data_IF_444809862817
#
_entry.id   IF_444809862817
#
_cell.length_a   1.000
_cell.length_b   1.000
_cell.length_c   1.000
_cell.angle_alpha   90.00
_cell.angle_beta   90.00
_cell.angle_gamma   90.00
#
_symmetry.space_group_name_H-M   'P 1'
#
loop_
_entity.id
_entity.type
_entity.pdbx_description
1 polymer ?
#
# COMPACT_ATOMS: atom_id res chain seq x y z
N UNK A 1 34.25 -9.09 10.39
CA UNK A 1 33.49 -8.38 9.28
C UNK A 1 32.78 -8.93 8.76
N UNK A 2 31.65 -9.13 8.15
CA UNK A 2 30.72 -9.65 7.94
C UNK A 2 30.46 -8.77 6.45
N UNK A 3 30.81 -9.36 5.29
CA UNK A 3 30.98 -9.36 3.88
C UNK A 3 29.62 -9.62 3.29
N UNK A 4 28.63 -8.27 3.70
CA UNK A 4 27.24 -8.50 3.43
C UNK A 4 26.86 -7.76 2.06
N UNK A 5 27.79 -9.06 0.78
CA UNK A 5 27.45 -8.61 -0.65
C UNK A 5 25.97 -9.12 -1.16
N UNK A 6 24.85 -8.52 -0.40
CA UNK A 6 23.71 -8.50 -1.27
C UNK A 6 23.36 -7.33 -2.55
N UNK A 7 23.27 -7.77 -3.53
CA UNK A 7 23.29 -6.99 -4.75
C UNK A 7 21.79 -6.15 -4.75
N UNK A 8 21.92 -5.33 -3.72
CA UNK A 8 20.53 -3.91 -3.31
C UNK A 8 20.77 -3.37 -4.66
N UNK A 9 19.56 -2.31 -5.55
CA UNK A 9 19.66 -1.93 -6.39
C UNK A 9 20.43 -0.62 -5.50
N UNK A 10 21.98 -0.12 -5.67
CA UNK A 10 22.48 0.96 -4.68
C UNK A 10 22.86 2.26 -5.70
N UNK A 11 22.28 1.77 -7.26
CA UNK A 11 22.24 3.28 -8.36
C UNK A 11 21.29 3.44 -8.84
N UNK A 12 20.99 4.98 -8.67
CA UNK A 12 19.54 5.27 -9.03
C UNK A 12 20.10 6.00 -10.83
N UNK A 13 19.19 6.17 -11.60
CA UNK A 13 18.91 7.32 -12.19
C UNK A 13 18.31 8.38 -12.16
N UNK A 14 18.31 9.32 -12.38
CA UNK A 14 17.74 10.48 -12.27
C UNK A 14 16.26 10.43 -12.62
N UNK A 15 15.90 9.54 -13.19
CA UNK A 15 14.47 9.00 -13.78
C UNK A 15 13.75 8.07 -12.55
N UNK A 16 14.82 7.37 -11.90
CA UNK A 16 14.29 6.90 -10.73
C UNK A 16 14.27 8.15 -8.96
N UNK A 17 15.18 8.91 -9.16
CA UNK A 17 15.14 10.01 -8.56
C UNK A 17 13.75 10.75 -8.58
N UNK A 18 13.51 11.31 -9.86
CA UNK A 18 11.73 11.77 -10.21
C UNK A 18 10.80 10.95 -9.21
N UNK A 19 10.81 9.54 -10.00
CA UNK A 19 9.61 8.72 -9.39
C UNK A 19 9.68 8.48 -7.79
N UNK A 20 11.00 8.83 -7.16
CA UNK A 20 10.69 8.23 -5.53
C UNK A 20 10.60 9.54 -4.67
N UNK A 21 11.17 10.91 -5.42
CA UNK A 21 10.93 12.29 -4.67
C UNK A 21 9.56 12.83 -5.09
N UNK A 22 9.41 12.48 -6.36
CA UNK A 22 7.87 13.33 -6.85
C UNK A 22 8.34 14.52 -7.59
N UNK A 23 9.71 14.96 -7.14
CA UNK A 23 10.26 16.38 -8.22
C UNK A 23 10.99 16.31 -9.72
N UNK A 24 10.48 16.93 -10.79
CA UNK A 24 10.63 16.51 -11.92
C UNK A 24 12.27 16.50 -12.66
N UNK A 25 12.90 15.52 -13.38
CA UNK A 25 14.35 15.62 -13.05
C UNK A 25 15.16 16.63 -13.73
N UNK A 26 14.39 18.09 -14.59
CA UNK A 26 14.83 18.82 -14.86
C UNK A 26 14.92 19.98 -13.53
N UNK A 27 14.20 19.70 -12.83
CA UNK A 27 14.15 20.65 -11.21
C UNK A 27 15.04 20.03 -10.60
N UNK A 28 15.40 18.90 -10.18
CA UNK A 28 16.64 18.26 -9.53
C UNK A 28 17.63 18.55 -10.31
N UNK A 29 18.17 18.23 -11.99
CA UNK A 29 19.56 18.95 -12.43
C UNK A 29 19.56 20.27 -11.51
N UNK A 30 18.47 21.33 -11.97
CA UNK A 30 19.10 22.68 -11.61
C UNK A 30 19.29 22.86 -10.35
N UNK A 31 18.91 22.00 -9.38
CA UNK A 31 19.43 22.26 -8.25
C UNK A 31 20.48 21.40 -7.64
N UNK A 32 21.04 20.63 -8.24
CA UNK A 32 22.16 20.17 -8.24
C UNK A 32 23.04 20.84 -8.98
N UNK A 33 23.08 21.83 -10.22
CA UNK A 33 24.17 22.66 -10.60
C UNK A 33 24.06 24.01 -10.08
N UNK A 34 23.08 24.66 -9.51
CA UNK A 34 23.05 25.86 -9.03
C UNK A 34 23.46 26.17 -7.02
N UNK A 35 22.86 24.79 -6.85
CA UNK A 35 23.25 24.39 -5.18
C UNK A 35 23.78 23.63 -4.72
N UNK A 36 24.33 22.69 -5.55
CA UNK A 36 25.07 21.36 -5.37
C UNK A 36 24.96 20.76 -4.55
N UNK A 37 22.97 20.49 -4.53
CA UNK A 37 22.25 19.72 -3.50
C UNK A 37 22.90 18.22 -3.34
N UNK A 38 23.08 17.75 -4.58
CA UNK A 38 23.30 16.18 -4.81
C UNK A 38 24.69 16.21 -5.72
N UNK A 39 25.34 15.10 -5.64
CA UNK A 39 26.48 15.13 -6.02
C UNK A 39 27.06 13.29 -6.89
N UNK A 40 26.29 13.09 -8.17
CA UNK A 40 26.12 12.10 -8.69
C UNK A 40 27.45 11.55 -9.60
N UNK A 41 27.87 10.46 -9.46
CA UNK A 41 28.55 9.58 -9.82
C UNK A 41 28.41 9.77 -11.53
N UNK A 42 29.42 9.84 -12.23
CA UNK A 42 28.88 9.29 -13.71
C UNK A 42 29.48 8.80 -13.96
N UNK A 43 29.01 7.26 -15.33
CA UNK A 43 29.68 6.28 -16.25
C UNK A 43 30.33 7.02 -17.28
N UNK A 44 31.26 6.15 -18.31
CA UNK A 44 31.99 6.34 -18.91
C UNK A 44 31.48 7.06 -20.12
N UNK A 45 30.10 6.82 -20.51
CA UNK A 45 29.05 7.46 -21.56
C UNK A 45 28.50 9.03 -20.80
N UNK A 46 29.06 9.66 -19.69
CA UNK A 46 28.84 10.36 -18.82
C UNK A 46 27.17 10.37 -18.36
N UNK A 47 26.58 9.70 -17.87
CA UNK A 47 25.41 9.21 -17.43
C UNK A 47 25.42 9.16 -16.16
N UNK A 48 24.93 10.36 -15.15
CA UNK A 48 24.02 10.31 -14.24
C UNK A 48 24.03 9.33 -13.38
N UNK A 49 24.75 8.69 -12.46
CA UNK A 49 23.87 8.02 -11.50
C UNK A 49 24.08 8.27 -10.02
N UNK A 50 23.00 8.51 -9.23
CA UNK A 50 23.28 8.89 -7.91
C UNK A 50 22.75 7.78 -7.02
N UNK A 51 23.85 7.69 -5.68
CA UNK A 51 23.71 6.57 -4.61
C UNK A 51 22.59 6.67 -3.49
N UNK A 52 22.60 6.03 -2.53
CA UNK A 52 21.67 5.88 -1.81
C UNK A 52 21.40 6.82 -0.63
N UNK A 53 22.62 7.46 -0.73
CA UNK A 53 22.85 8.77 0.09
C UNK A 53 22.38 9.95 -0.45
N UNK A 54 22.40 9.87 -2.17
CA UNK A 54 21.68 11.03 -2.85
C UNK A 54 20.36 11.06 -2.84
N UNK A 55 19.89 9.52 -2.53
CA UNK A 55 18.53 9.47 -2.90
C UNK A 55 18.17 10.09 -1.64
N UNK A 56 18.69 9.59 -0.34
CA UNK A 56 18.16 10.20 0.82
C UNK A 56 18.30 11.60 1.41
N UNK A 57 19.54 12.12 0.92
CA UNK A 57 19.33 13.68 0.85
C UNK A 57 18.39 14.54 -0.32
N UNK A 58 17.61 13.63 -1.48
CA UNK A 58 17.06 14.23 -2.10
C UNK A 58 15.64 14.03 -1.25
N UNK A 59 15.04 13.08 -0.82
CA UNK A 59 14.09 12.68 0.16
C UNK A 59 13.69 13.84 1.46
N UNK A 60 14.61 14.29 2.18
CA UNK A 60 15.18 14.92 3.02
C UNK A 60 14.92 16.35 2.48
N UNK A 61 15.54 17.05 1.35
CA UNK A 61 15.39 18.42 1.09
C UNK A 61 13.76 18.70 0.45
N UNK A 62 13.14 18.07 -0.34
CA UNK A 62 11.89 17.57 -0.88
C UNK A 62 10.91 18.24 0.51
N UNK A 63 11.21 16.75 1.53
CA UNK A 63 10.87 16.85 2.83
C UNK A 63 10.71 18.80 3.14
N UNK A 64 11.97 19.24 3.90
CA UNK A 64 12.15 20.72 3.91
C UNK A 64 11.66 21.74 3.22
N UNK A 65 11.72 21.59 2.26
CA UNK A 65 11.08 22.35 1.26
C UNK A 65 9.74 22.52 0.94
N UNK A 66 8.98 21.32 1.21
CA UNK A 66 7.23 21.16 1.40
C UNK A 66 6.97 22.11 2.60
N UNK A 67 7.86 21.88 3.59
CA UNK A 67 7.57 22.89 4.98
C UNK A 67 8.13 24.51 4.55
N UNK A 68 8.08 24.63 3.82
CA UNK A 68 8.33 25.99 3.05
C UNK A 68 10.23 26.89 3.54
N UNK A 69 10.75 25.99 3.31
CA UNK A 69 12.25 26.28 3.78
C UNK A 69 12.77 26.22 2.31
N UNK A 70 13.52 27.21 1.55
CA UNK A 70 14.21 27.60 0.38
C UNK A 70 15.10 26.79 0.43
N UNK A 71 15.17 26.15 -1.22
CA UNK A 71 16.26 25.48 -1.60
C UNK A 71 17.40 25.77 -1.57
N UNK A 72 17.80 27.49 -2.04
CA UNK A 72 19.13 27.88 -1.12
C UNK A 72 19.54 27.64 0.23
N UNK A 73 18.35 27.81 0.85
CA UNK A 73 18.88 28.01 2.46
C UNK A 73 19.48 26.63 2.60
N UNK A 74 18.60 25.44 2.47
CA UNK A 74 18.87 24.03 2.81
C UNK A 74 20.09 23.54 2.58
N UNK A 75 20.78 23.92 0.95
CA UNK A 75 21.80 24.24 0.32
C UNK A 75 22.78 24.73 0.77
N UNK A 76 23.19 25.20 1.91
CA UNK A 76 23.80 25.79 3.07
C UNK A 76 24.40 24.64 4.39
N UNK A 77 23.41 24.13 4.17
CA UNK A 77 23.77 22.90 5.69
C UNK A 77 24.21 21.41 5.41
N UNK A 78 24.79 20.96 5.99
CA UNK A 78 25.75 20.11 6.09
C UNK A 78 24.35 18.71 6.20
N UNK A 79 24.77 17.51 5.20
CA UNK A 79 23.80 16.48 5.48
C UNK A 79 23.02 15.81 6.53
N UNK A 80 23.96 16.16 8.08
CA UNK A 80 23.72 15.86 9.25
C UNK A 80 22.74 17.12 9.50
N UNK A 81 23.11 18.36 9.35
CA UNK A 81 22.34 19.55 9.89
C UNK A 81 20.92 19.65 9.29
N UNK A 82 20.74 18.77 7.75
CA UNK A 82 19.75 18.76 7.13
C UNK A 82 18.54 17.64 7.75
N UNK A 83 19.14 16.46 8.35
CA UNK A 83 18.57 15.67 8.99
C UNK A 83 18.13 15.99 10.17
N UNK A 84 18.82 16.71 11.03
CA UNK A 84 18.69 17.50 12.03
C UNK A 84 17.31 18.02 12.30
N UNK A 85 17.57 19.14 11.02
CA UNK A 85 16.20 20.08 10.56
C UNK A 85 15.12 19.23 10.18
N UNK A 86 15.20 18.07 10.02
CA UNK A 86 13.90 17.12 9.71
C UNK A 86 13.29 16.50 11.08
N UNK A 87 14.49 16.41 11.76
CA UNK A 87 13.83 15.66 12.71
C UNK A 87 12.80 17.31 13.84
N UNK A 88 13.13 17.93 13.59
CA UNK A 88 13.21 19.34 14.76
C UNK A 88 11.24 19.62 13.81
N UNK A 89 11.22 19.31 12.39
CA UNK A 89 10.20 19.58 11.85
C UNK A 89 8.98 18.95 12.17
N UNK A 90 9.26 17.50 12.71
CA UNK A 90 8.03 16.54 12.20
C UNK A 90 7.13 17.05 14.07
N UNK A 91 6.30 18.17 13.12
CA UNK A 91 5.16 18.03 13.80
C UNK A 91 3.78 17.16 12.86
N UNK A 92 2.63 16.80 13.64
CA UNK A 92 1.46 15.84 13.25
C UNK A 92 1.58 15.94 11.75
N UNK A 93 1.51 16.89 11.18
CA UNK A 93 1.66 16.61 9.04
C UNK A 93 2.48 16.07 8.88
N UNK A 94 3.80 16.43 9.34
CA UNK A 94 5.12 15.72 8.93
C UNK A 94 5.24 14.24 9.64
N UNK A 95 4.73 14.16 10.54
CA UNK A 95 5.15 12.40 10.35
C UNK A 95 4.54 11.17 9.79
N UNK A 96 3.77 11.96 8.76
CA UNK A 96 3.18 10.83 7.73
C UNK A 96 4.30 10.78 6.89
N UNK A 97 4.60 12.18 6.06
CA UNK A 97 5.66 11.95 4.95
C UNK A 97 6.72 11.33 5.26
N UNK A 98 7.19 11.92 6.54
CA UNK A 98 8.66 11.24 7.10
C UNK A 98 8.36 10.02 6.89
N UNK A 99 7.14 8.93 7.39
CA UNK A 99 6.76 8.00 8.02
C UNK A 99 7.17 7.17 6.64
N UNK A 100 6.14 7.80 5.69
CA UNK A 100 6.33 7.41 4.36
C UNK A 100 7.69 7.17 3.29
N UNK A 101 8.42 7.82 3.41
CA UNK A 101 10.28 7.84 3.41
C UNK A 101 10.60 7.27 3.92
N UNK A 102 10.76 6.85 5.29
CA UNK A 102 11.36 6.17 5.96
C UNK A 102 11.05 4.44 5.49
N UNK A 103 9.51 4.21 5.07
CA UNK A 103 9.19 2.60 4.74
C UNK A 103 9.79 2.68 3.49
N UNK A 104 9.75 3.68 2.49
CA UNK A 104 10.39 3.68 1.03
C UNK A 104 11.90 3.41 1.32
N UNK A 105 12.93 3.74 2.30
CA UNK A 105 14.07 3.63 2.31
C UNK A 105 14.26 2.22 2.72
N UNK A 106 13.54 1.40 3.72
CA UNK A 106 13.84 0.61 4.47
C UNK A 106 12.93 -0.73 3.23
N UNK A 107 11.76 -0.54 2.42
CA UNK A 107 11.91 -1.34 1.01
C UNK A 107 13.36 -1.52 0.58
N UNK A 108 13.73 -0.36 -0.04
CA UNK A 108 14.97 -0.22 -1.15
C UNK A 108 16.04 -1.08 -0.48
N UNK A 109 16.45 -0.57 1.08
CA UNK A 109 17.20 -1.40 1.65
C UNK A 109 17.11 -2.85 2.07
N UNK A 110 15.86 -3.10 2.42
CA UNK A 110 15.61 -4.18 2.86
C UNK A 110 15.80 -4.79 3.96
N UNK A 111 15.66 -3.10 4.88
CA UNK A 111 16.09 -3.12 6.10
C UNK A 111 14.62 -3.00 7.48
N UNK A 112 14.80 -4.13 7.90
CA UNK A 112 13.73 -4.54 8.62
C UNK A 112 13.47 -3.94 9.96
N UNK A 113 14.58 -2.97 10.55
CA UNK A 113 15.06 -2.75 11.30
C UNK A 113 14.20 -1.35 11.35
N UNK A 114 14.38 -0.47 10.72
CA UNK A 114 14.02 0.82 10.03
C UNK A 114 12.41 0.74 9.76
N UNK A 115 11.65 -0.33 9.52
CA UNK A 115 10.39 -0.63 9.15
C UNK A 115 9.88 -1.04 10.54
N UNK A 116 10.15 -1.67 11.52
CA UNK A 116 9.83 -1.96 12.85
C UNK A 116 10.00 -0.69 13.46
N UNK A 117 11.10 -0.31 13.46
CA UNK A 117 11.07 0.80 14.14
C UNK A 117 10.11 2.25 14.12
N UNK A 118 9.48 2.50 12.42
CA UNK A 118 8.80 3.39 11.96
C UNK A 118 7.69 3.27 12.36
N UNK A 119 7.35 1.85 12.72
CA UNK A 119 6.04 1.37 12.83
C UNK A 119 5.68 1.05 13.83
N UNK A 120 6.58 1.07 15.11
CA UNK A 120 6.16 1.32 16.08
C UNK A 120 6.47 2.39 16.99
N UNK A 121 7.13 3.64 16.22
CA UNK A 121 6.97 5.22 16.86
C UNK A 121 5.39 5.71 16.17
N UNK A 122 4.65 4.90 15.14
CA UNK A 122 3.11 5.52 14.50
C UNK A 122 2.33 4.72 15.57
N UNK A 123 2.61 3.55 16.23
CA UNK A 123 1.82 2.93 17.28
C UNK A 123 1.76 3.79 18.25
N UNK A 124 2.80 4.73 18.88
CA UNK A 124 2.82 4.96 20.06
C UNK A 124 1.89 6.44 20.42
N UNK A 125 1.35 6.59 19.21
CA UNK A 125 0.89 8.14 19.04
C UNK A 125 -0.28 7.79 18.14
N UNK A 126 -0.72 6.75 17.38
CA UNK A 126 -2.12 6.42 16.80
C UNK A 126 -2.42 4.87 16.71
N UNK A 127 -3.73 4.53 16.71
CA UNK A 127 -3.88 3.56 16.66
C UNK A 127 -3.34 2.63 14.74
N UNK A 128 -3.82 1.35 14.87
CA UNK A 128 -3.18 0.72 13.81
C UNK A 128 -4.22 1.08 12.51
N UNK A 129 -5.50 1.16 12.98
CA UNK A 129 -6.56 1.51 11.89
C UNK A 129 -6.10 2.78 11.54
N UNK A 130 -5.70 4.04 12.20
CA UNK A 130 -5.10 5.46 11.58
C UNK A 130 -3.99 4.88 10.89
N UNK A 131 -2.98 4.74 11.22
CA UNK A 131 -1.52 4.09 10.31
C UNK A 131 -1.73 3.73 9.36
N UNK A 132 -2.91 2.77 8.72
CA UNK A 132 -3.36 1.69 7.93
C UNK A 132 -3.67 3.31 7.03
N UNK A 133 -4.94 3.70 7.29
CA UNK A 133 -5.46 4.88 6.53
C UNK A 133 -4.49 5.94 6.13
N UNK A 134 -3.92 6.66 7.35
CA UNK A 134 -2.89 7.90 6.76
C UNK A 134 -1.72 7.52 6.26
N UNK A 135 -1.03 6.59 6.14
CA UNK A 135 0.71 6.12 6.06
C UNK A 135 0.28 4.53 4.85
N UNK A 136 -0.18 3.16 5.36
CA UNK A 136 -0.10 1.99 4.69
C UNK A 136 -0.52 2.00 3.30
N UNK A 137 -2.01 2.31 3.47
CA UNK A 137 -2.55 2.74 2.02
C UNK A 137 -2.26 3.84 1.03
N UNK A 138 -1.67 5.42 1.48
CA UNK A 138 -0.96 5.87 0.41
C UNK A 138 0.44 5.08 -0.11
N UNK A 139 0.86 4.34 1.33
CA UNK A 139 2.59 4.44 0.63
C UNK A 139 1.99 2.98 -0.01
N UNK A 140 1.42 2.11 -0.28
CA UNK A 140 0.95 1.23 -1.13
C UNK A 140 0.44 1.69 -2.41
N UNK A 141 -0.17 2.75 -2.75
CA UNK A 141 -0.57 3.61 -3.75
C UNK A 141 0.76 3.32 -4.72
N UNK A 142 1.81 4.75 -3.93
CA UNK A 142 3.15 5.11 -4.43
C UNK A 142 4.45 3.79 -4.95
N UNK A 143 3.97 2.85 -4.14
CA UNK A 143 4.94 1.52 -4.62
C UNK A 143 4.43 1.05 -5.72
N UNK A 144 3.11 0.81 -5.85
CA UNK A 144 2.50 0.54 -7.19
C UNK A 144 2.85 1.03 -8.32
N UNK A 145 3.00 2.75 -8.02
CA UNK A 145 3.30 3.83 -9.34
C UNK A 145 4.74 3.77 -9.64
N UNK A 146 5.71 3.19 -8.59
CA UNK A 146 7.28 2.89 -8.41
C UNK A 146 7.60 1.38 -9.23
N UNK A 147 6.45 0.58 -9.20
CA UNK A 147 6.69 -0.77 -9.73
C UNK A 147 6.09 -0.55 -11.23
N UNK A 148 5.34 0.05 -11.41
CA UNK A 148 4.44 0.51 -13.09
C UNK A 148 5.96 1.35 -13.75
N UNK A 149 6.53 2.30 -12.96
CA UNK A 149 7.78 3.17 -13.59
C UNK A 149 8.57 2.04 -13.61
N UNK A 150 9.25 0.99 -13.06
CA UNK A 150 10.38 0.16 -13.08
C UNK A 150 11.31 0.62 -11.76
N UNK A 151 11.14 1.48 -11.32
CA UNK A 151 11.89 1.85 -9.99
C UNK A 151 12.35 1.16 -9.14
N UNK A 152 11.23 0.46 -8.65
CA UNK A 152 11.56 -0.62 -8.04
C UNK A 152 11.73 -2.12 -8.16
N UNK A 153 12.18 -3.20 -7.97
CA UNK A 153 12.23 -4.47 -8.13
C UNK A 153 10.81 -5.24 -7.98
N UNK A 154 10.53 -6.32 -8.00
CA UNK A 154 9.44 -7.54 -7.68
C UNK A 154 9.84 -7.37 -6.18
N UNK A 155 11.32 -7.73 -5.89
CA UNK A 155 11.80 -8.43 -4.49
C UNK A 155 11.94 -7.15 -3.12
N UNK A 156 11.45 -5.71 -3.88
CA UNK A 156 11.73 -5.08 -2.85
C UNK A 156 9.96 -4.65 -2.31
N UNK A 157 9.05 -5.20 -3.44
CA UNK A 157 8.03 -4.60 -3.33
C UNK A 157 7.52 -5.75 -2.64
N UNK A 158 8.08 -7.06 -2.82
CA UNK A 158 7.35 -8.28 -1.72
C UNK A 158 8.03 -8.43 -0.32
N UNK A 159 8.92 -7.67 -0.46
CA UNK A 159 9.70 -7.59 1.01
C UNK A 159 8.66 -6.77 1.82
N UNK A 160 8.38 -5.42 1.77
CA UNK A 160 7.38 -4.58 2.04
C UNK A 160 6.07 -4.97 2.65
N UNK A 161 5.54 -5.36 1.48
CA UNK A 161 4.46 -6.23 1.16
C UNK A 161 4.12 -7.25 2.42
N UNK A 162 5.10 -7.93 2.58
CA UNK A 162 5.28 -8.97 3.70
C UNK A 162 5.19 -8.65 5.18
N UNK A 163 6.04 -7.75 4.97
CA UNK A 163 5.86 -6.65 6.36
C UNK A 163 5.03 -6.24 6.84
N UNK A 164 4.29 -5.50 5.87
CA UNK A 164 2.83 -4.86 6.16
C UNK A 164 1.53 -6.27 6.30
N UNK A 165 2.00 -7.08 5.78
CA UNK A 165 1.11 -8.38 5.92
C UNK A 165 1.39 -9.42 7.07
N UNK A 166 2.92 -9.27 7.52
CA UNK A 166 2.43 -9.59 9.20
C UNK A 166 1.92 -8.70 10.02
N UNK A 167 1.81 -7.15 10.32
CA UNK A 167 1.18 -6.63 10.89
C UNK A 167 -0.49 -6.31 11.06
N UNK A 168 -0.83 -6.62 9.78
CA UNK A 168 -2.11 -6.96 9.40
C UNK A 168 -2.78 -8.28 10.11
N UNK A 169 -1.89 -9.26 10.01
CA UNK A 169 -2.22 -10.71 10.89
C UNK A 169 -2.24 -10.35 11.91
N UNK A 170 -1.10 -9.92 12.89
CA UNK A 170 -1.11 -9.73 13.86
C UNK A 170 -2.03 -8.94 15.03
N UNK A 171 -2.53 -7.65 13.74
CA UNK A 171 -3.70 -6.72 14.66
C UNK A 171 -5.08 -7.35 14.04
N UNK A 172 -5.37 -8.35 12.93
CA UNK A 172 -6.74 -9.43 12.39
C UNK A 172 -6.68 -10.20 13.83
N UNK A 173 -5.54 -10.88 14.13
CA UNK A 173 -5.80 -12.19 15.40
C UNK A 173 -6.19 -11.35 16.36
N UNK A 174 -5.90 -10.49 17.13
CA UNK A 174 -6.61 -9.80 18.31
C UNK A 174 -7.87 -9.32 18.26
N UNK A 175 -8.38 -9.65 16.96
CA UNK A 175 -10.30 -9.48 16.99
C UNK A 175 -10.78 -11.14 16.89
N UNK A 176 -10.33 -11.46 15.55
CA UNK A 176 -10.75 -13.02 15.86
C UNK A 176 -11.31 -13.98 17.20
N UNK A 177 -10.53 -13.42 18.00
CA UNK A 177 -10.85 -13.96 19.42
C UNK A 177 -11.42 -12.72 20.29
N UNK A 178 -12.22 -12.61 19.73
CA UNK A 178 -14.00 -11.67 20.33
C UNK A 178 -14.87 -12.65 19.56
N UNK A 179 -15.73 -12.50 20.81
CA UNK A 179 -17.44 -12.66 20.25
C UNK A 179 -17.85 -11.44 19.45
N UNK A 180 -18.44 -12.04 18.32
CA UNK A 180 -18.94 -11.21 17.02
C UNK A 180 -19.98 -10.60 17.99
N UNK A 181 -20.42 -9.38 17.66
CA UNK A 181 -21.51 -8.93 18.57
C UNK A 181 -22.71 -8.00 17.48
N UNK A 182 -22.63 -8.65 16.14
CA UNK A 182 -23.16 -8.62 15.39
C UNK A 182 -23.54 -9.83 14.31
N UNK A 183 -24.91 -10.75 14.31
CA UNK A 183 -24.95 -11.82 14.21
C UNK A 183 -25.95 -12.33 13.02
N UNK A 184 -26.55 -11.02 12.60
CA UNK A 184 -27.64 -11.14 11.31
C UNK A 184 -26.89 -11.40 10.27
N UNK A 185 -25.95 -11.29 10.17
CA UNK A 185 -24.62 -12.08 8.10
C UNK A 185 -23.41 -12.49 8.85
N UNK A 186 -22.91 -13.00 7.88
CA UNK A 186 -21.20 -13.72 7.95
C UNK A 186 -20.87 -12.85 6.81
N UNK A 187 -19.88 -12.47 7.00
CA UNK A 187 -18.82 -12.14 5.55
C UNK A 187 -17.33 -13.05 5.21
N UNK A 188 -18.13 -13.41 3.86
CA UNK A 188 -17.10 -14.29 3.55
C UNK A 188 -16.10 -13.69 2.43
N UNK A 189 -14.58 -13.71 2.97
CA UNK A 189 -13.90 -12.98 2.09
C UNK A 189 -13.17 -13.68 1.26
N UNK A 190 -12.96 -13.75 -0.13
CA UNK A 190 -12.58 -14.28 -0.90
C UNK A 190 -11.48 -13.20 -2.80
N UNK A 191 -10.44 -14.02 -2.53
CA UNK A 191 -10.35 -13.38 -3.57
C UNK A 191 -10.43 -14.47 -5.66
N UNK A 192 -10.64 -13.88 -6.70
CA UNK A 192 -10.85 -14.57 -7.79
C UNK A 192 -9.40 -15.96 -7.78
N UNK A 193 -9.84 -16.68 -8.77
CA UNK A 193 -8.96 -17.44 -9.43
C UNK A 193 -8.00 -16.43 -9.72
N UNK A 194 -6.41 -16.97 -9.71
CA UNK A 194 -5.34 -16.07 -10.18
C UNK A 194 -5.04 -14.94 -9.55
N UNK A 195 -6.12 -14.37 -8.56
CA UNK A 195 -5.60 -12.86 -7.92
C UNK A 195 -5.13 -13.54 -6.69
N UNK A 196 -3.77 -12.97 -6.65
CA UNK A 196 -2.72 -13.21 -5.19
C UNK A 196 -2.83 -11.87 -4.61
N UNK A 197 -3.33 -10.31 -5.14
CA UNK A 197 -3.00 -8.81 -4.46
C UNK A 197 -3.89 -9.08 -2.75
N UNK A 198 -3.93 -9.52 -2.30
CA UNK A 198 -4.42 -10.01 -0.50
C UNK A 198 -4.65 -8.75 0.65
N UNK A 199 -3.92 -7.77 0.26
CA UNK A 199 -3.84 -6.95 1.45
C UNK A 199 -5.03 -6.17 1.33
N UNK A 200 -5.13 -5.81 0.28
CA UNK A 200 -7.17 -5.25 0.73
C UNK A 200 -7.94 -5.62 1.31
N UNK A 201 -8.31 -6.92 0.78
CA UNK A 201 -9.09 -7.93 1.20
C UNK A 201 -8.83 -8.41 3.13
N UNK A 202 -7.77 -8.54 3.30
CA UNK A 202 -7.15 -8.49 4.37
C UNK A 202 -7.39 -7.48 5.26
N UNK A 203 -7.01 -6.08 4.87
CA UNK A 203 -7.80 -4.64 5.97
C UNK A 203 -9.12 -4.86 5.87
N UNK A 204 -9.82 -5.47 4.91
CA UNK A 204 -11.45 -5.44 4.98
C UNK A 204 -11.98 -6.68 6.25
N UNK A 205 -10.94 -7.38 5.95
CA UNK A 205 -11.23 -8.53 6.91
C UNK A 205 -11.10 -7.74 8.77
N UNK A 206 -10.18 -7.40 8.45
CA UNK A 206 -10.06 -6.10 9.74
C UNK A 206 -11.23 -5.20 9.84
N UNK A 207 -11.41 -4.55 8.96
CA UNK A 207 -12.13 -3.56 9.37
C UNK A 207 -13.84 -4.22 9.69
N UNK A 208 -14.14 -5.47 8.99
CA UNK A 208 -15.06 -6.21 9.12
C UNK A 208 -15.51 -6.60 10.38
N UNK A 209 -14.11 -7.22 11.11
CA UNK A 209 -14.45 -7.83 12.63
C UNK A 209 -14.27 -6.72 13.31
N UNK A 210 -13.15 -5.14 13.22
CA UNK A 210 -13.62 -4.52 14.24
C UNK A 210 -14.68 -4.04 14.47
N UNK A 211 -15.87 -3.97 13.35
CA UNK A 211 -17.29 -3.42 13.53
C UNK A 211 -17.90 -4.76 13.76
N UNK A 212 -17.68 -5.61 14.43
CA UNK A 212 -18.08 -6.71 15.21
C UNK A 212 -19.38 -7.64 14.28
N UNK A 213 -18.39 -8.02 13.52
CA UNK A 213 -19.29 -9.10 12.09
C UNK A 213 -18.12 -10.34 12.46
N UNK A 214 -19.01 -11.60 12.07
CA UNK A 214 -18.13 -12.43 11.77
C UNK A 214 -17.75 -12.53 10.20
N UNK A 215 -16.29 -13.03 10.19
CA UNK A 215 -15.86 -13.09 9.11
C UNK A 215 -15.32 -14.89 8.76
N UNK A 216 -15.41 -15.11 7.24
CA UNK A 216 -14.71 -16.26 7.03
C UNK A 216 -13.82 -15.80 5.93
N UNK A 217 -12.19 -16.04 5.94
CA UNK A 217 -11.62 -15.03 5.12
C UNK A 217 -10.66 -16.50 4.45
N UNK A 218 -11.15 -16.61 3.07
CA UNK A 218 -10.72 -17.51 2.00
C UNK A 218 -9.67 -17.61 1.58
N UNK A 219 -9.03 -16.30 1.15
CA UNK A 219 -7.92 -16.22 0.44
C UNK A 219 -7.89 -15.72 -0.89
N UNK A 220 -6.69 -16.39 -1.36
CA UNK A 220 -6.02 -16.15 -2.81
C UNK A 220 -6.64 -17.21 -3.18
N UNK A 221 -6.88 -16.67 -4.77
CA UNK A 221 -7.38 -18.00 -5.85
C UNK A 221 -8.49 -18.88 -5.66
N UNK A 222 -9.69 -18.54 -5.45
CA UNK A 222 -10.90 -19.62 -4.60
C UNK A 222 -11.77 -19.44 -6.04
N UNK A 223 -12.18 -20.56 -6.58
CA UNK A 223 -13.07 -20.89 -7.27
C UNK A 223 -14.08 -20.20 -7.41
N UNK A 224 -15.34 -19.86 -8.13
CA UNK A 224 -16.84 -19.58 -7.29
C UNK A 224 -17.75 -20.24 -7.31
N UNK A 225 -17.06 -21.94 -7.36
CA UNK A 225 -18.14 -23.02 -7.33
C UNK A 225 -17.87 -23.41 -5.88
N UNK A 226 -16.69 -23.11 -5.10
CA UNK A 226 -16.39 -23.01 -3.83
C UNK A 226 -16.98 -22.55 -2.91
N UNK A 227 -17.77 -21.63 -3.39
CA UNK A 227 -18.26 -20.32 -2.56
C UNK A 227 -19.39 -20.82 -2.61
N UNK A 228 -20.30 -21.60 -3.26
CA UNK A 228 -21.68 -21.74 -3.55
C UNK A 228 -22.30 -22.66 -2.07
N UNK A 229 -21.13 -23.70 -1.46
CA UNK A 229 -20.55 -24.24 -0.35
C UNK A 229 -20.90 -23.95 0.68
N UNK A 230 -20.73 -22.17 0.92
CA UNK A 230 -20.76 -21.78 2.13
C UNK A 230 -22.15 -21.50 2.73
N UNK A 231 -23.17 -21.87 1.88
CA UNK A 231 -24.95 -21.53 1.99
C UNK A 231 -25.04 -22.65 2.81
N UNK A 232 -24.05 -24.01 3.01
CA UNK A 232 -24.56 -25.12 3.81
C UNK A 232 -24.30 -24.78 5.25
N UNK A 233 -23.72 -23.92 5.37
CA UNK A 233 -23.38 -23.33 6.85
C UNK A 233 -24.24 -22.12 7.55
N UNK A 234 -24.06 -21.20 6.70
CA UNK A 234 -24.82 -19.92 6.71
C UNK A 234 -25.86 -19.38 6.18
N UNK A 235 -26.52 -18.84 7.05
CA UNK A 235 -28.18 -18.93 6.75
C UNK A 235 -28.32 -17.08 5.54
N UNK A 236 -27.09 -16.28 6.19
CA UNK A 236 -27.41 -14.83 5.59
C UNK A 236 -25.67 -14.52 5.51
N UNK A 237 -25.52 -14.17 4.08
CA UNK A 237 -24.38 -14.76 3.61
C UNK A 237 -23.55 -12.92 2.87
N UNK A 238 -23.08 -12.19 2.91
CA UNK A 238 -22.05 -10.81 2.02
C UNK A 238 -20.89 -11.41 1.54
N UNK A 239 -20.65 -11.80 0.45
CA UNK A 239 -19.59 -12.22 -0.38
C UNK A 239 -18.50 -11.05 -0.38
N UNK A 240 -17.34 -11.11 -0.42
CA UNK A 240 -16.85 -9.80 -0.51
C UNK A 240 -15.46 -10.47 -1.78
N UNK A 241 -15.29 -9.18 -2.36
CA UNK A 241 -14.00 -9.75 -3.65
C UNK A 241 -13.63 -8.34 -3.66
N UNK A 242 -11.84 -8.44 -3.70
CA UNK A 242 -11.23 -7.11 -3.77
C UNK A 242 -10.08 -7.54 -5.01
N UNK A 243 -10.92 -6.60 -6.16
CA UNK A 243 -10.29 -6.86 -7.56
C UNK A 243 -9.07 -6.16 -7.97
N UNK A 244 -7.47 -6.67 -8.00
CA UNK A 244 -6.73 -5.57 -7.93
C UNK A 244 -5.85 -5.74 -9.57
N UNK A 245 -6.01 -7.47 -9.76
CA UNK A 245 -5.34 -7.38 -11.73
C UNK A 245 -6.29 -8.37 -12.00
N UNK A 246 -6.87 -9.14 -11.53
CA UNK A 246 -7.73 -10.26 -12.16
C UNK A 246 -8.90 -10.28 -11.56
N UNK A 247 -10.17 -10.51 -12.40
CA UNK A 247 -10.04 -10.50 -13.53
C UNK A 247 -9.84 -9.72 -14.31
N UNK A 248 -9.32 -9.38 -15.80
CA UNK A 248 -8.99 -8.88 -16.54
C UNK A 248 -9.97 -7.96 -17.08
N UNK A 249 -9.86 -6.61 -17.62
CA UNK A 249 -10.91 -5.81 -17.80
C UNK A 249 -11.79 -6.37 -19.08
N UNK A 250 -11.33 -7.30 -20.16
CA UNK A 250 -12.28 -7.83 -20.46
C UNK A 250 -12.93 -9.00 -19.93
N UNK A 251 -12.76 -9.81 -19.12
CA UNK A 251 -13.20 -10.83 -18.80
C UNK A 251 -13.92 -10.48 -17.12
N UNK A 252 -14.05 -9.15 -16.54
CA UNK A 252 -14.19 -8.68 -15.32
C UNK A 252 -16.00 -9.05 -15.60
N UNK A 253 -16.89 -8.66 -16.64
CA UNK A 253 -18.50 -8.46 -16.48
C UNK A 253 -18.36 -10.17 -17.00
N UNK A 254 -17.91 -10.75 -17.22
CA UNK A 254 -18.50 -12.70 -17.58
C UNK A 254 -18.46 -13.52 -15.99
N UNK A 255 -17.12 -12.79 -15.29
CA UNK A 255 -16.85 -13.20 -14.03
C UNK A 255 -18.16 -12.84 -13.16
N UNK A 256 -18.09 -11.64 -13.51
CA UNK A 256 -19.45 -10.79 -12.13
C UNK A 256 -21.02 -11.35 -12.71
N UNK A 257 -21.28 -11.89 -13.50
CA UNK A 257 -22.40 -12.38 -13.97
C UNK A 257 -22.20 -14.01 -13.49
N UNK A 258 -21.05 -14.89 -13.87
CA UNK A 258 -20.77 -16.22 -13.26
C UNK A 258 -20.98 -15.91 -11.72
N UNK A 259 -20.19 -14.95 -10.89
CA UNK A 259 -20.72 -14.86 -9.54
C UNK A 259 -22.15 -14.77 -9.39
N UNK A 260 -23.15 -13.78 -9.90
CA UNK A 260 -24.51 -13.66 -9.76
C UNK A 260 -25.26 -14.74 -9.89
N UNK A 261 -24.90 -15.84 -10.99
CA UNK A 261 -25.87 -16.87 -11.20
C UNK A 261 -25.23 -18.06 -10.27
N UNK A 262 -24.18 -18.45 -9.38
CA UNK A 262 -23.83 -19.17 -8.98
C UNK A 262 -23.84 -19.30 -7.34
N UNK A 263 -24.04 -17.69 -6.69
CA UNK A 263 -23.95 -17.77 -5.24
C UNK A 263 -25.02 -16.73 -4.88
N UNK A 264 -25.44 -15.74 -6.01
CA UNK A 264 -26.92 -14.97 -5.27
C UNK A 264 -27.62 -15.97 -5.17
N UNK A 265 -28.72 -15.43 -4.04
CA UNK A 265 -29.74 -15.85 -3.71
C UNK A 265 -30.65 -14.77 -3.25
N UNK A 266 -31.53 -15.57 -2.25
CA UNK A 266 -32.54 -13.72 -1.49
C UNK A 266 -31.57 -13.90 -0.28
N UNK A 267 -31.03 -14.57 0.34
CA UNK A 267 -30.31 -14.91 1.35
C UNK A 267 -29.06 -14.21 1.67
N UNK A 268 -28.38 -13.93 0.15
CA UNK A 268 -26.72 -13.49 -0.26
C UNK A 268 -26.96 -12.63 -1.11
N UNK A 269 -25.52 -11.87 -1.10
CA UNK A 269 -25.31 -10.12 -1.38
C UNK A 269 -23.43 -10.52 -1.62
N UNK A 270 -23.21 -9.72 -3.12
CA UNK A 270 -21.79 -9.94 -3.06
C UNK A 270 -21.56 -8.32 -3.37
N UNK A 271 -20.21 -8.28 -2.47
CA UNK A 271 -19.74 -6.78 -2.66
C UNK A 271 -18.14 -6.83 -3.81
N UNK A 272 -18.18 -6.04 -4.68
CA UNK A 272 -16.58 -5.86 -4.69
C UNK A 272 -15.97 -4.54 -4.68
N UNK A 273 -14.80 -4.66 -4.33
CA UNK A 273 -13.59 -3.59 -4.39
C UNK A 273 -12.64 -3.73 -5.00
N UNK A 274 -12.01 -2.82 -5.34
CA UNK A 274 -10.00 -2.66 -5.58
C UNK A 274 -10.27 -1.63 -6.99
N UNK A 275 -9.33 -2.17 -7.52
CA UNK A 275 -8.95 -1.34 -8.49
C UNK A 275 -9.87 -1.63 -10.15
N UNK A 276 -10.15 -2.66 -10.33
CA UNK A 276 -10.44 -3.44 -11.40
C UNK A 276 -12.36 -2.94 -11.21
N UNK A 277 -12.99 -2.51 -10.36
CA UNK A 277 -14.51 -2.50 -10.19
C UNK A 277 -14.51 -1.45 -11.46
N UNK A 278 -13.70 -0.66 -11.80
CA UNK A 278 -13.98 0.38 -12.21
C UNK A 278 -14.43 0.30 -13.92
N UNK A 279 -14.19 -1.43 -14.50
CA UNK A 279 -14.65 -1.87 -15.70
C UNK A 279 -15.84 -2.49 -15.70
N UNK A 280 -16.29 -2.69 -14.21
CA UNK A 280 -17.94 -3.60 -14.74
C UNK A 280 -19.17 -2.75 -14.79
N UNK A 281 -19.36 -3.06 -15.65
CA UNK A 281 -21.29 -2.08 -15.99
C UNK A 281 -22.23 -2.45 -14.83
N UNK A 282 -22.04 -0.90 -14.25
CA UNK A 282 -23.05 -1.01 -13.29
C UNK A 282 -24.38 -0.70 -13.27
N UNK A 283 -24.55 -0.76 -14.62
CA UNK A 283 -26.61 -0.64 -15.34
C UNK A 283 -26.94 -1.89 -15.28
N UNK A 284 -25.63 -3.28 -15.26
CA UNK A 284 -26.26 -4.55 -15.22
C UNK A 284 -26.79 -5.26 -14.16
N UNK A 285 -26.35 -4.91 -12.89
CA UNK A 285 -25.84 -4.96 -11.81
C UNK A 285 -27.52 -5.17 -11.28
N UNK A 286 -27.74 -6.29 -10.08
CA UNK A 286 -28.68 -6.41 -9.18
C UNK A 286 -28.95 -5.74 -8.32
N UNK A 287 -29.92 -5.44 -6.96
CA UNK A 287 -29.76 -4.54 -6.02
C UNK A 287 -28.72 -5.69 -4.58
N UNK A 288 -28.89 -6.42 -5.57
CA UNK A 288 -28.05 -7.83 -4.09
C UNK A 288 -26.55 -8.15 -5.14
N UNK A 289 -25.75 -6.81 -5.63
CA UNK A 289 -24.66 -6.65 -5.61
C UNK A 289 -24.22 -5.23 -6.02
N UNK A 290 -23.11 -4.95 -4.92
CA UNK A 290 -22.56 -3.61 -4.33
C UNK A 290 -21.11 -3.57 -4.98
N UNK A 291 -20.37 -2.35 -5.42
CA UNK A 291 -19.61 -2.26 -5.94
C UNK A 291 -19.23 -0.88 -5.36
N UNK A 292 -17.98 -0.85 -4.27
CA UNK A 292 -17.74 0.38 -3.76
C UNK A 292 -15.91 0.78 -3.85
N UNK A 293 -15.79 1.83 -4.47
CA UNK A 293 -14.87 2.79 -4.96
C UNK A 293 -13.29 2.26 -4.04
N UNK A 294 -13.71 2.55 -2.89
CA UNK A 294 -12.53 2.88 -2.00
C UNK A 294 -13.24 1.86 -0.61
N UNK A 295 -12.06 1.23 0.10
CA UNK A 295 -12.53 0.76 1.39
C UNK A 295 -13.07 1.63 2.54
N UNK A 296 -12.51 2.70 2.18
CA UNK A 296 -13.55 4.12 3.30
C UNK A 296 -14.95 4.16 3.14
N UNK A 297 -15.36 3.88 1.73
CA UNK A 297 -16.90 3.61 1.38
C UNK A 297 -17.61 2.72 1.50
N UNK A 298 -16.80 1.93 1.68
CA UNK A 298 -17.93 0.62 2.12
C UNK A 298 -17.41 0.22 3.76
N UNK A 299 -16.60 0.60 4.59
CA UNK A 299 -16.43 1.02 5.74
C UNK A 299 -17.58 1.56 6.29
N UNK A 300 -17.65 2.90 5.56
CA UNK A 300 -18.44 3.62 6.30
C UNK A 300 -20.33 3.30 6.29
N UNK A 301 -20.82 2.60 5.76
CA UNK A 301 -22.19 1.46 5.03
C UNK A 301 -21.97 0.42 5.60
N UNK A 302 -20.77 0.24 6.72
CA UNK A 302 -20.93 -1.58 7.52
C UNK A 302 -21.91 -1.18 8.71
#
# INVERSE_FOLDING_TARGET
>A
MINNSYNVKTVFSIKDLENLSGIKAHTIRIWEKRYDILRPMRSDTNIRNYDLENLQKLLNVVLLNSYGYKISRIAEHSSEKIELLVREIISEKSVKNHAINAFKMAMINFDQALFFNTYNSLLSEKSFRDVFYEVVIPLMNEIGLLWQAGTITPAQEHFISFLIKQKLLLNTEKLQILEPTRTDKVFVLYLPENEIHELGLMYLNYEILLNGFKTIYLGESVPVNSLADMKKYFDSIVYISYLTIEPTKDAINDYVDEVKSKIIDQNSQVIFLGRMVEFIDTNKLSDKVAVYNSISDFVRDL
#
